data_IF_057435086958
#
_entry.id   IF_057435086958
#
_cell.length_a   1.000
_cell.length_b   1.000
_cell.length_c   1.000
_cell.angle_alpha   90.00
_cell.angle_beta   90.00
_cell.angle_gamma   90.00
#
_symmetry.space_group_name_H-M   'P 1'
#
loop_
_entity.id
_entity.type
_entity.pdbx_description
1 polymer ?
#
# COMPACT_ATOMS: atom_id res chain seq x y z
N UNK A 1 22.65 0.05 17.26
CA UNK A 1 22.68 -1.09 17.24
C UNK A 1 22.01 -1.72 16.30
N UNK A 2 22.23 -2.44 15.14
CA UNK A 2 21.23 -3.20 13.91
C UNK A 2 20.61 -4.60 14.88
N UNK A 3 19.06 -4.66 15.40
CA UNK A 3 18.89 -5.36 15.47
C UNK A 3 19.16 -5.91 14.16
N UNK A 4 19.22 -7.36 13.99
CA UNK A 4 19.32 -8.41 12.99
C UNK A 4 18.49 -9.54 12.80
N UNK A 5 16.85 -8.62 12.13
CA UNK A 5 16.00 -9.18 12.43
C UNK A 5 15.63 -10.99 11.55
N UNK A 6 15.80 -11.96 12.20
CA UNK A 6 16.17 -13.19 11.94
C UNK A 6 14.74 -13.86 11.32
N UNK A 7 14.78 -14.19 10.46
CA UNK A 7 13.79 -15.55 9.69
C UNK A 7 12.49 -15.75 10.44
N UNK A 8 13.16 -16.21 11.88
CA UNK A 8 12.29 -16.96 12.53
C UNK A 8 11.29 -15.34 13.85
N UNK A 9 11.99 -14.37 13.85
CA UNK A 9 10.91 -13.08 14.10
C UNK A 9 10.52 -13.08 13.34
N UNK A 10 10.31 -13.06 12.07
CA UNK A 10 9.17 -12.46 10.95
C UNK A 10 8.55 -13.49 11.09
N UNK A 11 8.76 -14.75 10.96
CA UNK A 11 7.53 -15.63 10.97
C UNK A 11 6.52 -16.13 12.29
N UNK A 12 7.38 -15.49 13.50
CA UNK A 12 6.26 -15.31 14.82
C UNK A 12 5.86 -13.66 14.57
N UNK A 13 5.69 -13.23 14.29
CA UNK A 13 5.25 -11.85 14.37
C UNK A 13 3.70 -12.11 12.83
N UNK A 14 4.36 -12.24 11.98
CA UNK A 14 3.09 -12.71 11.16
C UNK A 14 1.77 -13.76 11.47
N UNK A 15 2.64 -14.63 12.28
CA UNK A 15 1.76 -15.72 13.02
C UNK A 15 0.71 -14.92 13.95
N UNK A 16 1.36 -13.76 15.52
CA UNK A 16 0.91 -13.22 15.65
C UNK A 16 -0.21 -11.70 15.29
N UNK A 17 -0.01 -11.84 14.14
CA UNK A 17 -0.78 -10.87 13.69
C UNK A 17 -1.96 -11.37 12.82
N UNK A 18 -1.58 -12.56 12.55
CA UNK A 18 -2.99 -13.42 12.00
C UNK A 18 -3.65 -13.91 13.29
N UNK A 19 -3.43 -14.17 14.52
CA UNK A 19 -4.16 -14.32 15.22
C UNK A 19 -4.64 -13.26 16.33
N UNK A 20 -4.77 -11.99 15.46
CA UNK A 20 -5.27 -10.77 16.04
C UNK A 20 -6.23 -10.40 15.07
N UNK A 21 -6.70 -10.83 13.88
CA UNK A 21 -7.47 -10.82 13.34
C UNK A 21 -8.67 -11.57 13.32
N UNK A 22 -9.73 -11.52 13.83
CA UNK A 22 -10.90 -12.58 14.66
C UNK A 22 -11.93 -12.29 13.19
N UNK A 23 -12.63 -13.02 13.04
CA UNK A 23 -13.27 -13.64 12.27
C UNK A 23 -14.57 -12.45 12.25
N UNK A 24 -15.30 -11.91 13.37
CA UNK A 24 -15.94 -10.78 13.21
C UNK A 24 -15.79 -9.61 13.17
N UNK A 25 -14.10 -9.37 12.98
CA UNK A 25 -13.83 -8.21 12.44
C UNK A 25 -13.57 -7.72 10.69
N UNK A 26 -13.13 -9.19 9.79
CA UNK A 26 -13.34 -9.55 8.61
C UNK A 26 -13.90 -8.23 7.71
N UNK A 27 -15.83 -7.98 7.80
CA UNK A 27 -16.32 -6.85 7.73
C UNK A 27 -15.57 -5.25 7.93
N UNK A 28 -15.38 -5.33 8.65
CA UNK A 28 -14.22 -3.74 9.05
C UNK A 28 -13.14 -3.44 8.68
N UNK A 29 -12.41 -4.51 7.93
CA UNK A 29 -10.91 -4.23 7.62
C UNK A 29 -11.20 -3.92 6.13
N UNK A 30 -10.44 -2.65 6.23
CA UNK A 30 -10.29 -1.64 4.82
C UNK A 30 -8.55 -1.63 4.75
N UNK A 31 -8.48 -2.58 3.69
CA UNK A 31 -6.79 -2.96 3.36
C UNK A 31 -6.83 -1.37 2.35
N UNK A 32 -5.28 -1.05 3.06
CA UNK A 32 -5.00 0.26 1.93
C UNK A 32 -3.20 -0.13 1.32
N UNK A 33 -3.18 0.36 0.34
CA UNK A 33 -2.00 -0.19 -0.25
C UNK A 33 -1.56 1.13 -1.21
N UNK A 34 -0.27 1.29 -1.79
CA UNK A 34 -0.65 2.06 -2.61
C UNK A 34 0.77 1.31 -3.78
N UNK A 35 0.48 1.95 -4.77
CA UNK A 35 1.15 1.53 -6.29
C UNK A 35 2.05 2.40 -7.36
N UNK A 36 2.99 2.25 -7.64
CA UNK A 36 3.64 3.33 -8.62
C UNK A 36 3.86 2.36 -9.99
N UNK A 37 3.31 3.52 -10.49
CA UNK A 37 3.90 3.33 -12.11
C UNK A 37 4.55 3.96 -12.95
N UNK A 38 5.32 3.67 -13.81
CA UNK A 38 6.15 4.35 -14.29
C UNK A 38 6.37 4.36 -16.00
N UNK A 39 6.62 5.93 -16.41
CA UNK A 39 6.22 6.07 -18.05
C UNK A 39 7.56 5.37 -18.98
N UNK A 40 8.36 4.29 -17.70
CA UNK A 40 9.70 4.00 -18.55
C UNK A 40 9.75 2.42 -18.15
N UNK A 41 8.42 1.65 -17.64
CA UNK A 41 8.11 0.28 -17.32
C UNK A 41 8.22 -0.34 -19.16
N UNK A 42 9.14 -0.59 -18.91
CA UNK A 42 9.71 -1.84 -20.51
C UNK A 42 9.72 -3.50 -20.38
N UNK A 43 9.53 -4.20 -21.33
CA UNK A 43 10.03 -5.36 -20.82
C UNK A 43 11.58 -5.39 -21.09
N UNK A 44 12.05 -5.80 -19.73
CA UNK A 44 13.40 -6.36 -19.88
C UNK A 44 14.10 -7.46 -20.78
N UNK A 45 13.03 -8.54 -20.77
CA UNK A 45 13.30 -9.59 -21.66
C UNK A 45 12.34 -9.96 -22.78
N UNK A 46 12.77 -10.15 -23.62
CA UNK A 46 11.88 -10.82 -24.93
C UNK A 46 12.54 -12.24 -25.41
N UNK A 47 11.47 -12.79 -26.43
CA UNK A 47 11.77 -14.23 -27.21
C UNK A 47 11.85 -13.59 -28.47
N UNK A 48 13.06 -14.28 -29.23
CA UNK A 48 13.18 -14.30 -30.81
C UNK A 48 13.85 -15.61 -30.95
N UNK A 49 13.32 -16.30 -32.70
CA UNK A 49 13.80 -17.56 -33.25
C UNK A 49 14.74 -18.06 -32.53
N UNK A 50 15.03 -19.13 -32.90
CA UNK A 50 17.15 -19.09 -33.03
C UNK A 50 17.38 -18.65 -33.99
N UNK A 51 19.03 -17.94 -33.26
CA UNK A 51 19.84 -17.46 -34.14
C UNK A 51 19.08 -15.72 -34.35
N UNK A 52 18.07 -15.38 -33.61
CA UNK A 52 17.43 -13.77 -33.69
C UNK A 52 17.74 -13.15 -32.51
N UNK A 53 18.19 -12.14 -32.82
CA UNK A 53 18.11 -10.65 -31.34
C UNK A 53 16.46 -10.51 -31.43
N UNK A 54 16.29 -10.33 -30.20
CA UNK A 54 15.07 -9.64 -29.47
C UNK A 54 15.39 -8.37 -29.63
N UNK A 55 14.70 -7.62 -30.28
CA UNK A 55 15.04 -6.13 -30.19
C UNK A 55 13.46 -5.74 -30.03
N UNK A 56 13.56 -4.12 -29.17
CA UNK A 56 12.58 -3.29 -29.07
C UNK A 56 13.22 -2.34 -28.72
N UNK A 57 12.34 -0.99 -28.43
CA UNK A 57 12.51 0.19 -28.45
C UNK A 57 12.27 0.69 -26.60
N UNK A 58 12.65 1.24 -26.01
CA UNK A 58 12.82 1.56 -24.96
C UNK A 58 12.31 3.50 -24.98
N UNK A 59 11.83 4.25 -24.39
CA UNK A 59 11.96 5.49 -23.84
C UNK A 59 12.89 5.70 -22.97
N UNK A 60 14.02 6.79 -23.82
CA UNK A 60 15.10 7.28 -23.30
C UNK A 60 14.80 8.62 -21.83
N UNK A 61 13.39 9.08 -22.08
CA UNK A 61 13.07 10.22 -21.58
C UNK A 61 13.08 10.19 -19.24
N UNK A 62 13.34 11.09 -18.87
CA UNK A 62 13.41 10.87 -17.38
C UNK A 62 11.43 10.21 -17.41
N UNK A 63 11.91 9.30 -16.57
CA UNK A 63 10.28 8.88 -16.13
C UNK A 63 9.61 9.64 -15.50
N UNK A 64 8.35 9.11 -15.77
CA UNK A 64 7.11 10.35 -14.39
C UNK A 64 6.80 8.87 -14.54
N UNK A 65 6.17 8.95 -13.01
CA UNK A 65 6.04 8.18 -11.50
C UNK A 65 4.71 8.77 -11.79
N UNK A 66 3.48 7.65 -11.90
CA UNK A 66 2.37 8.10 -11.41
C UNK A 66 1.76 7.33 -10.22
N UNK A 67 1.38 7.58 -8.68
CA UNK A 67 1.12 7.07 -7.64
C UNK A 67 -0.16 6.74 -7.18
N UNK A 68 -0.57 5.23 -7.31
CA UNK A 68 -2.32 5.38 -7.02
C UNK A 68 -2.30 4.83 -5.64
N UNK A 69 -2.73 5.33 -5.07
CA UNK A 69 -4.05 4.76 -3.45
C UNK A 69 -4.96 3.99 -3.75
N UNK A 70 -4.96 3.18 -3.36
CA UNK A 70 -6.44 2.37 -3.13
C UNK A 70 -6.48 1.95 -2.10
N UNK A 71 -7.90 1.52 -1.85
CA UNK A 71 -8.39 0.86 -0.47
C UNK A 71 -9.22 -0.05 -0.63
N UNK A 72 -9.78 -1.24 -0.24
CA UNK A 72 -10.88 -2.42 -0.80
C UNK A 72 -11.14 -3.20 0.30
N UNK A 73 -12.33 -3.15 0.41
CA UNK A 73 -13.03 -4.39 1.64
C UNK A 73 -13.65 -5.15 1.22
N UNK A 74 -14.23 -6.67 1.93
CA UNK A 74 -14.63 -7.87 1.93
C UNK A 74 -15.63 -7.69 0.88
N UNK A 75 -16.77 -6.85 0.82
CA UNK A 75 -17.43 -6.25 0.06
C UNK A 75 -17.21 -5.76 -1.09
N UNK A 76 -16.14 -5.92 -1.96
CA UNK A 76 -15.42 -5.69 -3.17
C UNK A 76 -15.76 -3.90 -3.12
N UNK A 77 -15.78 -3.11 -2.09
CA UNK A 77 -16.17 -1.79 -2.58
C UNK A 77 -14.33 -0.77 -2.17
N UNK A 78 -14.36 -0.17 -3.04
CA UNK A 78 -13.02 0.32 -3.35
C UNK A 78 -12.90 2.00 -3.74
N UNK A 79 -11.86 2.39 -3.59
CA UNK A 79 -11.70 3.34 -3.36
C UNK A 79 -10.22 3.74 -3.46
N UNK A 80 -10.07 4.33 -4.61
CA UNK A 80 -9.06 4.97 -4.99
C UNK A 80 -8.70 6.57 -5.41
N UNK A 81 -7.17 7.05 -5.66
CA UNK A 81 -6.82 8.19 -6.39
C UNK A 81 -5.18 8.13 -6.70
N UNK A 82 -5.31 8.91 -7.71
CA UNK A 82 -4.07 9.22 -8.40
C UNK A 82 -3.14 10.47 -8.17
N UNK A 83 -1.96 10.18 -8.40
CA UNK A 83 -0.68 11.48 -8.04
C UNK A 83 0.01 11.52 -8.88
N UNK A 84 0.41 12.53 -9.56
CA UNK A 84 1.84 12.73 -10.16
C UNK A 84 3.00 12.78 -9.53
N UNK A 85 4.10 11.87 -9.74
CA UNK A 85 4.86 11.96 -8.70
C UNK A 85 4.88 10.84 -7.76
N UNK A 86 6.14 10.94 -6.45
CA UNK A 86 6.24 9.70 -5.75
C UNK A 86 4.89 10.16 -4.77
N UNK A 87 4.71 9.05 -3.58
CA UNK A 87 4.04 9.37 -2.58
C UNK A 87 4.66 10.15 -1.17
N UNK A 88 3.47 11.41 -0.75
CA UNK A 88 4.84 11.78 0.27
C UNK A 88 3.65 12.02 1.52
N UNK A 89 4.24 11.95 2.73
CA UNK A 89 2.90 11.73 3.80
C UNK A 89 1.99 12.91 3.87
N UNK A 90 2.20 14.37 3.34
CA UNK A 90 0.70 15.17 3.04
C UNK A 90 -0.06 14.58 2.00
N UNK A 91 0.40 14.04 1.02
CA UNK A 91 -0.39 13.15 0.04
C UNK A 91 -1.38 12.52 0.47
N UNK A 92 -0.74 11.25 1.39
CA UNK A 92 -1.41 10.37 2.25
C UNK A 92 -2.56 11.11 3.18
N UNK A 93 -2.09 11.78 3.64
CA UNK A 93 -2.98 12.24 4.56
C UNK A 93 -3.91 13.18 3.83
N UNK A 94 -3.74 14.08 2.81
CA UNK A 94 -4.86 14.26 2.08
C UNK A 94 -5.96 12.98 1.63
N UNK A 95 -5.74 12.16 0.87
CA UNK A 95 -5.84 10.87 1.01
C UNK A 95 -7.10 10.55 1.92
N UNK A 96 -6.49 10.05 2.55
CA UNK A 96 -7.23 9.86 3.95
C UNK A 96 -8.55 10.74 4.05
N UNK A 97 -8.22 11.69 4.04
CA UNK A 97 -9.47 12.64 4.96
C UNK A 97 -10.05 13.41 3.36
N UNK A 98 -10.10 13.18 2.22
CA UNK A 98 -10.58 13.70 1.02
C UNK A 98 -11.49 12.39 0.22
N UNK A 99 -10.84 11.50 0.37
CA UNK A 99 -11.50 10.08 -0.15
C UNK A 99 -11.67 8.70 0.31
N UNK A 100 -10.78 8.26 1.17
CA UNK A 100 -10.89 7.24 2.22
C UNK A 100 -11.91 7.70 3.28
N UNK A 101 -11.79 8.77 4.20
CA UNK A 101 -12.93 9.11 5.28
C UNK A 101 -14.20 9.17 4.96
N UNK A 102 -14.85 9.69 3.90
CA UNK A 102 -16.53 9.79 3.70
C UNK A 102 -16.85 8.44 3.49
N UNK A 103 -15.86 7.07 3.04
CA UNK A 103 -16.13 5.85 2.65
C UNK A 103 -16.25 5.16 4.04
N UNK A 104 -15.56 5.77 5.57
CA UNK A 104 -15.27 4.42 6.22
C UNK A 104 -16.70 5.04 7.25
N UNK A 105 -16.71 3.37 7.84
CA UNK A 105 -17.86 3.32 9.04
C UNK A 105 -17.41 3.14 10.54
N UNK A 106 -17.75 3.59 11.71
CA UNK A 106 -17.53 3.59 12.96
C UNK A 106 -17.39 1.95 13.15
N UNK A 107 -16.01 1.40 13.78
CA UNK A 107 -15.52 0.48 14.11
C UNK A 107 -14.73 -0.46 13.45
N UNK A 108 -14.43 0.47 11.72
CA UNK A 108 -13.67 0.07 10.62
C UNK A 108 -11.67 0.22 11.54
N UNK A 109 -11.22 -0.59 10.82
CA UNK A 109 -10.18 -0.93 10.58
C UNK A 109 -8.98 -1.16 9.65
N UNK A 110 -7.88 0.11 9.73
CA UNK A 110 -7.68 0.42 8.17
C UNK A 110 -6.04 -0.66 8.55
N UNK A 111 -5.88 -1.34 7.53
CA UNK A 111 -4.86 -2.10 7.53
C UNK A 111 -4.12 -1.76 6.62
N UNK A 112 -3.06 -1.26 6.60
CA UNK A 112 -1.93 -0.80 5.82
C UNK A 112 0.01 -1.28 6.12
N UNK A 113 0.62 -0.97 5.21
CA UNK A 113 2.12 -1.88 5.25
C UNK A 113 2.67 -0.75 6.15
N UNK A 114 3.85 -1.19 6.47
CA UNK A 114 4.81 -0.53 7.39
C UNK A 114 5.86 0.82 6.65
N UNK A 115 5.50 1.34 5.67
CA UNK A 115 5.89 2.41 4.74
C UNK A 115 5.70 3.62 5.99
N UNK A 116 7.46 4.45 5.68
CA UNK A 116 7.85 5.97 6.38
C UNK A 116 6.47 6.86 6.11
N UNK A 117 5.54 6.78 5.02
CA UNK A 117 4.54 7.84 4.58
C UNK A 117 3.64 7.39 5.44
N UNK A 118 3.22 6.19 5.90
CA UNK A 118 2.43 5.89 6.52
C UNK A 118 2.26 6.68 8.57
N UNK A 119 3.36 6.09 8.59
CA UNK A 119 3.56 6.54 10.01
C UNK A 119 3.72 8.04 10.18
N UNK A 120 3.61 8.45 9.49
CA UNK A 120 2.88 10.01 9.97
C UNK A 120 2.25 10.23 11.33
N UNK A 121 3.02 10.65 12.57
CA UNK A 121 1.58 10.85 13.70
C UNK A 121 0.80 11.80 13.61
N UNK A 122 0.41 12.30 12.09
CA UNK A 122 -0.98 12.94 12.21
C UNK A 122 -1.95 11.65 11.18
N UNK A 123 -1.10 10.73 10.47
CA UNK A 123 -1.93 9.56 10.31
C UNK A 123 -2.79 8.70 10.97
N UNK A 124 -2.30 8.54 12.47
CA UNK A 124 -2.79 7.48 13.46
C UNK A 124 -3.85 8.71 14.31
N UNK A 125 -3.43 9.70 14.59
CA UNK A 125 -4.02 10.95 15.34
C UNK A 125 -5.08 11.39 14.69
N UNK A 126 -5.45 11.30 13.28
CA UNK A 126 -6.54 11.53 12.12
C UNK A 126 -7.89 10.51 12.78
N UNK A 127 -6.92 9.48 12.24
CA UNK A 127 -7.91 7.78 12.01
C UNK A 127 -8.38 6.96 13.84
N UNK A 128 -7.75 7.93 14.59
CA UNK A 128 -8.26 7.33 16.18
C UNK A 128 -9.50 8.26 16.66
N UNK A 129 -9.20 9.36 15.99
CA UNK A 129 -10.11 10.69 16.41
C UNK A 129 -11.09 10.26 15.78
N UNK A 130 -11.25 9.43 14.63
CA UNK A 130 -12.69 9.78 14.04
C UNK A 130 -13.28 7.86 14.53
N UNK A 131 -12.76 7.44 15.38
CA UNK A 131 -12.66 6.05 16.30
C UNK A 131 -12.58 4.65 15.15
N UNK A 132 -11.98 5.04 14.34
CA UNK A 132 -10.64 3.59 13.67
C UNK A 132 -9.56 3.09 14.50
N UNK A 133 -9.48 2.01 13.87
CA UNK A 133 -8.13 1.10 14.38
C UNK A 133 -7.27 1.33 13.45
N UNK A 134 -6.42 1.26 13.39
CA UNK A 134 -4.98 1.14 12.86
C UNK A 134 -4.25 -0.36 12.80
N UNK A 135 -3.73 -1.42 12.07
CA UNK A 135 -3.27 -2.34 11.81
C UNK A 135 -2.25 -1.94 10.98
N UNK A 136 -1.13 -2.10 11.52
CA UNK A 136 -0.03 -2.25 10.35
C UNK A 136 0.71 -4.15 10.51
N UNK A 137 0.91 -4.16 9.09
CA UNK A 137 1.58 -5.25 8.10
C UNK A 137 2.95 -5.81 9.34
N UNK A 138 3.06 -6.96 9.63
CA UNK A 138 4.28 -7.17 10.11
C UNK A 138 5.24 -7.03 8.84
N UNK A 139 6.65 -7.41 9.28
CA UNK A 139 7.51 -6.99 8.19
C UNK A 139 7.67 -8.44 7.45
#
# INVERSE_FOLDING_TARGET
MQVSVTVFDVQEKRREWKETIKPEMLEHLVFLDESGVNTDLTRLYGRAPSSQRAVDHAHLNTPQTTTVLSSIRLNEEKVFTTYQGGMTGERFVQYLKETLFPTLRPGDIVVMDNMRSHHVKAVREILEAKGMKVLYLPP
#
